data_IF_235086663298
#
_entry.id   IF_235086663298
#
_cell.length_a   1.000
_cell.length_b   1.000
_cell.length_c   1.000
_cell.angle_alpha   90.00
_cell.angle_beta   90.00
_cell.angle_gamma   90.00
#
_symmetry.space_group_name_H-M   'P 1'
#
loop_
_entity.id
_entity.type
_entity.pdbx_description
1 polymer ?
#
# COMPACT_ATOMS: atom_id res chain seq x y z
N UNK A 1 4.59 1.93 -18.19
CA UNK A 1 4.74 1.98 -16.57
C UNK A 1 4.77 1.33 -15.65
N UNK A 2 5.51 1.27 -14.88
CA UNK A 2 6.09 0.04 -13.96
C UNK A 2 4.69 0.12 -12.64
N UNK A 3 4.32 -0.46 -12.34
CA UNK A 3 3.52 -0.72 -11.31
C UNK A 3 3.68 -2.10 -9.84
N UNK A 4 3.66 -1.61 -9.24
CA UNK A 4 4.19 -2.54 -7.76
C UNK A 4 2.51 -2.91 -6.85
N UNK A 5 2.43 -4.13 -7.02
CA UNK A 5 1.33 -4.26 -6.08
C UNK A 5 1.41 -5.20 -4.93
N UNK A 6 1.24 -5.09 -3.84
CA UNK A 6 1.16 -5.43 -2.61
C UNK A 6 0.42 -5.77 -2.22
N UNK A 7 0.04 -7.40 -1.32
CA UNK A 7 -1.33 -8.01 -0.65
C UNK A 7 -0.67 -7.85 1.01
N UNK A 8 -1.53 -7.71 1.61
CA UNK A 8 -0.55 -7.81 3.20
C UNK A 8 -2.16 -8.48 3.80
N UNK A 9 -3.15 -9.32 3.60
CA UNK A 9 -4.16 -9.98 4.12
C UNK A 9 -3.75 -11.41 4.15
N UNK A 10 -4.14 -11.49 5.57
CA UNK A 10 -4.49 -13.06 5.81
C UNK A 10 -5.20 -13.34 6.01
N UNK A 11 -6.04 -13.29 4.64
CA UNK A 11 -7.62 -13.96 4.82
C UNK A 11 -7.53 -14.32 3.06
N UNK A 12 -6.38 -14.47 2.66
CA UNK A 12 -6.34 -15.23 1.25
C UNK A 12 -7.33 -14.70 0.39
N UNK A 13 -8.16 -16.00 -0.71
CA UNK A 13 -8.74 -15.40 -1.34
C UNK A 13 -10.02 -14.86 -0.61
N UNK A 14 -10.52 -14.63 0.57
CA UNK A 14 -11.47 -14.27 0.69
C UNK A 14 -11.03 -12.72 1.37
N UNK A 15 -10.43 -12.37 1.07
CA UNK A 15 -9.70 -10.69 1.43
C UNK A 15 -10.50 -9.61 0.24
N UNK A 16 -10.80 -8.58 1.00
CA UNK A 16 -12.20 -7.93 0.35
C UNK A 16 -10.50 -6.96 -0.49
N UNK A 17 -9.47 -6.62 0.52
CA UNK A 17 -8.15 -6.02 -0.63
C UNK A 17 -7.82 -6.08 -1.34
N UNK A 18 -7.43 -7.56 -1.67
CA UNK A 18 -7.23 -8.26 -2.60
C UNK A 18 -8.16 -8.21 -3.80
N UNK A 19 -9.25 -8.69 -3.69
CA UNK A 19 -10.02 -8.30 -4.59
C UNK A 19 -10.24 -6.74 -5.03
N UNK A 20 -9.86 -5.95 -4.48
CA UNK A 20 -9.95 -4.00 -4.83
C UNK A 20 -8.81 -4.00 -4.86
N UNK A 21 -7.68 -4.77 -4.51
CA UNK A 21 -6.13 -4.64 -5.28
C UNK A 21 -6.13 -4.58 -7.16
N UNK A 22 -6.43 -5.81 -6.50
CA UNK A 22 -6.24 -6.52 -8.18
C UNK A 22 -7.30 -5.59 -9.17
N UNK A 23 -8.28 -5.10 -8.89
CA UNK A 23 -9.64 -4.18 -9.56
C UNK A 23 -8.97 -3.42 -10.02
N UNK A 24 -8.02 -2.23 -9.24
CA UNK A 24 -7.52 -1.20 -9.11
C UNK A 24 -5.79 -1.83 -10.10
N UNK A 25 -5.33 -2.14 -9.95
CA UNK A 25 -4.14 -2.99 -11.21
C UNK A 25 -5.00 -2.92 -12.53
N UNK A 26 -5.98 -3.46 -12.42
CA UNK A 26 -6.42 -3.92 -13.67
C UNK A 26 -6.95 -2.73 -14.43
N UNK A 27 -7.30 -1.31 -13.64
CA UNK A 27 -7.71 -0.39 -14.01
C UNK A 27 -6.48 0.42 -14.61
N UNK A 28 -5.61 0.84 -14.13
CA UNK A 28 -4.27 1.36 -14.02
C UNK A 28 -4.02 0.85 -15.70
N UNK A 29 -3.64 -0.21 -15.77
CA UNK A 29 -3.25 -1.14 -16.71
C UNK A 29 -4.13 -0.85 -18.29
N UNK A 30 -6.04 -0.73 -17.95
CA UNK A 30 -6.31 0.03 -18.44
C UNK A 30 -6.31 1.52 -19.31
N UNK A 31 -5.52 2.26 -18.47
CA UNK A 31 -5.23 3.03 -18.77
C UNK A 31 -4.25 3.63 -19.09
N UNK A 32 -3.19 2.80 -19.36
CA UNK A 32 -1.67 2.56 -19.82
C UNK A 32 -0.98 1.37 -19.74
N UNK A 33 -0.36 0.99 -20.74
CA UNK A 33 0.14 -0.34 -20.86
C UNK A 33 1.67 0.18 -19.51
N UNK A 34 1.74 -1.76 -19.38
CA UNK A 34 2.79 -1.44 -17.87
C UNK A 34 3.02 -2.86 -17.57
N UNK A 35 4.11 -2.88 -16.89
CA UNK A 35 4.37 -4.03 -16.17
C UNK A 35 4.34 -4.13 -14.54
N UNK A 36 3.37 -5.29 -14.27
CA UNK A 36 2.97 -5.46 -13.23
C UNK A 36 4.02 -6.60 -12.10
N UNK A 37 4.65 -5.77 -11.13
CA UNK A 37 5.40 -6.62 -10.10
C UNK A 37 4.58 -7.00 -8.53
N UNK A 38 4.36 -8.13 -8.22
CA UNK A 38 3.11 -8.44 -7.65
C UNK A 38 4.08 -8.87 -6.63
N UNK A 39 3.66 -8.50 -5.10
CA UNK A 39 4.33 -9.24 -4.05
C UNK A 39 2.73 -9.41 -2.71
N UNK A 40 2.67 -10.38 -2.15
CA UNK A 40 1.88 -11.14 -1.31
C UNK A 40 2.86 -11.33 0.23
N UNK A 41 2.87 -10.43 0.74
CA UNK A 41 3.27 -10.10 2.16
C UNK A 41 3.07 -11.60 3.26
N UNK A 42 1.68 -12.03 2.74
CA UNK A 42 1.46 -12.94 3.71
C UNK A 42 2.00 -14.08 3.39
N UNK A 43 2.04 -14.84 2.07
CA UNK A 43 2.94 -15.43 1.66
C UNK A 43 4.27 -16.21 1.53
N UNK A 44 4.89 -14.50 1.11
CA UNK A 44 6.40 -14.15 1.35
C UNK A 44 6.72 -13.25 2.47
N UNK A 45 6.57 -13.34 3.72
CA UNK A 45 6.70 -12.36 4.78
C UNK A 45 7.90 -11.55 4.35
N UNK A 46 7.87 -10.57 4.76
CA UNK A 46 9.38 -9.89 5.23
C UNK A 46 9.91 -10.17 6.33
N UNK A 47 10.90 -10.47 6.68
CA UNK A 47 11.80 -10.27 8.06
C UNK A 47 10.88 -8.81 8.67
N UNK A 48 10.96 -9.13 9.79
CA UNK A 48 10.87 -7.80 10.87
C UNK A 48 12.72 -7.24 11.09
N UNK A 49 12.25 -5.99 10.68
CA UNK A 49 13.50 -4.91 11.22
C UNK A 49 13.95 -5.53 12.43
N UNK A 50 15.20 -5.66 12.54
CA UNK A 50 16.12 -5.82 13.86
C UNK A 50 17.31 -5.26 13.74
N UNK A 51 18.12 -5.32 15.17
CA UNK A 51 19.27 -4.63 14.94
C UNK A 51 20.54 -5.48 14.35
N UNK A 52 20.68 -6.67 13.75
CA UNK A 52 21.68 -7.35 12.95
C UNK A 52 20.98 -6.80 11.67
N UNK A 53 19.87 -6.81 11.09
CA UNK A 53 19.37 -6.17 9.83
C UNK A 53 20.08 -4.91 9.74
N UNK A 54 19.67 -3.78 10.59
CA UNK A 54 20.24 -2.46 10.20
C UNK A 54 21.59 -2.32 10.23
N UNK A 55 22.51 -3.45 10.74
CA UNK A 55 23.89 -3.94 10.40
C UNK A 55 24.22 -4.49 9.45
N UNK A 56 23.21 -4.71 8.54
CA UNK A 56 23.76 -5.48 7.32
C UNK A 56 24.36 -6.89 7.70
N UNK A 57 24.19 -7.37 8.95
CA UNK A 57 24.88 -8.59 9.47
C UNK A 57 24.86 -9.34 8.52
N UNK A 58 23.98 -9.88 7.86
CA UNK A 58 22.95 -11.22 6.88
C UNK A 58 23.38 -10.79 5.38
N UNK A 59 24.65 -11.25 5.15
CA UNK A 59 24.63 -10.93 3.07
C UNK A 59 23.34 -11.21 2.35
N UNK A 60 22.55 -12.25 2.64
CA UNK A 60 21.52 -12.39 1.94
C UNK A 60 20.08 -11.51 2.42
N UNK A 61 19.87 -11.62 3.81
CA UNK A 61 18.51 -10.32 4.46
C UNK A 61 18.73 -9.51 3.72
N UNK A 62 20.37 -8.65 3.55
CA UNK A 62 20.80 -7.30 3.23
C UNK A 62 20.24 -7.30 1.77
N UNK A 63 20.50 -8.20 0.60
CA UNK A 63 20.38 -8.89 -0.58
C UNK A 63 18.92 -8.36 -0.59
N UNK A 64 17.95 -9.34 -0.38
CA UNK A 64 16.61 -9.54 -0.41
C UNK A 64 16.35 -8.13 0.03
N UNK A 65 16.50 -7.55 0.92
CA UNK A 65 15.86 -6.27 1.34
C UNK A 65 16.42 -5.21 0.36
N UNK A 66 17.49 -5.17 -0.27
CA UNK A 66 18.04 -4.14 -1.67
C UNK A 66 16.65 -4.50 -2.47
N UNK A 67 16.60 -5.95 -3.05
CA UNK A 67 16.01 -6.16 -4.02
C UNK A 67 14.47 -5.14 -3.36
N UNK A 68 13.63 -5.72 -2.51
CA UNK A 68 12.38 -5.00 -1.87
C UNK A 68 12.16 -3.67 -2.17
N UNK A 69 13.30 -2.80 -2.10
CA UNK A 69 13.46 -1.39 -1.88
C UNK A 69 13.90 -0.86 -3.50
N UNK A 70 14.49 -1.71 -4.22
CA UNK A 70 14.67 -1.31 -5.65
C UNK A 70 13.19 -1.48 -6.07
N UNK A 71 12.33 -2.58 -6.00
CA UNK A 71 11.06 -2.59 -6.61
C UNK A 71 10.25 -1.69 -5.97
N UNK A 72 10.48 -1.04 -5.02
CA UNK A 72 9.44 0.20 -4.61
C UNK A 72 10.18 1.60 -5.33
N UNK A 73 11.16 1.94 -5.34
CA UNK A 73 12.04 2.95 -6.21
C UNK A 73 11.85 2.58 -7.46
N UNK A 74 11.57 1.81 -8.37
CA UNK A 74 11.22 1.62 -9.91
C UNK A 74 10.07 1.76 -10.41
N UNK A 75 8.89 1.89 -8.90
CA UNK A 75 7.57 1.69 -9.55
C UNK A 75 7.09 3.29 -9.47
N UNK A 76 6.28 3.94 -10.36
CA UNK A 76 5.60 4.89 -11.09
C UNK A 76 4.06 4.35 -10.10
N UNK A 77 3.75 3.43 -9.83
CA UNK A 77 2.57 3.32 -9.37
C UNK A 77 2.35 2.17 -8.51
N UNK A 78 2.62 2.59 -6.91
CA UNK A 78 2.15 1.04 -5.91
C UNK A 78 0.50 1.33 -5.25
N UNK A 79 0.12 0.31 -5.73
CA UNK A 79 -0.91 -0.38 -5.14
C UNK A 79 -0.83 -1.44 -3.60
N UNK A 80 -1.76 -0.80 -2.91
CA UNK A 80 -1.10 -1.49 -1.17
C UNK A 80 -2.47 -2.35 -1.00
N UNK A 81 -2.82 -3.17 -1.01
CA UNK A 81 -3.86 -3.81 -0.16
C UNK A 81 -3.44 -3.82 1.20
N UNK A 82 -4.60 -2.90 2.23
CA UNK A 82 -4.20 -2.84 3.18
C UNK A 82 -5.86 -2.92 4.37
N UNK A 83 -5.70 -3.91 4.80
CA UNK A 83 -6.79 -4.47 5.68
C UNK A 83 -6.49 -3.63 6.94
N UNK A 84 -7.91 -3.52 7.59
CA UNK A 84 -7.22 -3.06 9.26
C UNK A 84 -7.34 -4.10 9.94
N UNK A 85 -6.42 -4.38 10.72
CA UNK A 85 -6.09 -5.68 12.08
C UNK A 85 -6.13 -4.75 13.51
N UNK A 86 -6.93 -4.71 14.35
CA UNK A 86 -6.59 -3.73 15.41
C UNK A 86 -6.30 -2.50 15.32
N UNK A 87 -6.83 -2.04 14.96
CA UNK A 87 -7.20 -0.37 14.23
C UNK A 87 -5.96 0.01 13.52
N UNK A 88 -4.91 -0.79 13.39
CA UNK A 88 -3.69 -0.51 12.05
C UNK A 88 -3.50 -1.19 11.08
N UNK A 89 -2.53 -1.29 10.49
CA UNK A 89 -2.15 -2.06 9.36
C UNK A 89 -1.54 -3.33 9.88
N UNK A 90 -1.43 -4.60 8.91
CA UNK A 90 -1.42 -5.74 8.85
C UNK A 90 0.64 -5.45 9.57
N UNK A 91 1.25 -6.52 10.46
CA UNK A 91 2.61 -6.34 10.79
C UNK A 91 3.62 -6.78 9.80
N UNK A 92 2.88 -7.66 8.58
CA UNK A 92 3.43 -8.18 7.34
C UNK A 92 3.42 -6.83 6.87
N UNK A 93 2.77 -6.05 6.48
CA UNK A 93 2.86 -4.72 5.76
C UNK A 93 3.79 -3.52 6.45
N UNK A 94 3.35 -3.61 7.96
CA UNK A 94 4.52 -2.74 8.28
C UNK A 94 6.33 -3.00 8.39
N UNK A 95 6.24 -4.48 8.53
CA UNK A 95 8.07 -4.99 8.06
C UNK A 95 8.34 -5.00 6.90
N UNK A 96 7.35 -4.50 5.51
CA UNK A 96 7.71 -4.46 4.05
C UNK A 96 8.17 -2.92 4.45
N UNK A 97 6.94 -1.53 5.25
CA UNK A 97 7.42 -0.28 4.94
C UNK A 97 8.80 0.08 5.61
N UNK A 98 9.00 -0.65 6.80
CA UNK A 98 10.31 -1.03 7.38
C UNK A 98 11.56 -1.15 6.41
N UNK A 99 11.56 -2.38 5.26
CA UNK A 99 12.00 -1.96 4.12
C UNK A 99 12.73 -0.93 3.54
N UNK A 100 11.57 -0.02 3.11
CA UNK A 100 11.62 0.64 1.96
C UNK A 100 11.61 2.02 3.11
N UNK A 101 11.55 2.13 4.01
CA UNK A 101 11.79 3.30 4.68
C UNK A 101 13.50 3.19 5.00
N UNK A 102 14.38 4.04 4.06
CA UNK A 102 16.05 3.89 4.49
C UNK A 102 16.60 4.58 3.86
N UNK A 103 17.18 5.77 5.45
CA UNK A 103 18.33 6.58 5.19
C UNK A 103 19.33 7.11 4.27
N UNK A 104 19.07 8.06 3.30
CA UNK A 104 20.03 8.32 2.38
C UNK A 104 19.90 7.14 0.78
N UNK A 105 18.16 6.73 1.25
CA UNK A 105 17.83 6.13 0.02
C UNK A 105 16.13 6.65 -0.53
N UNK A 106 15.63 6.42 0.26
CA UNK A 106 13.67 7.28 0.36
C UNK A 106 13.86 8.47 1.53
N UNK A 107 14.37 8.63 2.23
CA UNK A 107 14.65 9.77 2.91
C UNK A 107 15.81 10.30 3.36
N UNK A 108 15.99 11.55 3.75
CA UNK A 108 17.52 12.25 4.89
C UNK A 108 17.08 13.14 5.54
N UNK A 109 17.90 13.33 6.74
CA UNK A 109 17.95 14.62 7.20
C UNK A 109 18.02 16.06 6.91
N UNK A 110 17.81 16.76 6.68
CA UNK A 110 18.20 18.28 6.47
C UNK A 110 18.60 19.06 8.16
N UNK A 111 19.09 19.97 7.75
CA UNK A 111 18.54 21.02 9.32
C UNK A 111 17.27 21.81 9.51
N UNK A 112 16.12 21.41 8.30
CA UNK A 112 14.96 22.17 8.11
C UNK A 112 14.12 20.93 7.86
N UNK A 113 14.75 19.57 8.27
CA UNK A 113 13.79 18.38 8.72
C UNK A 113 13.95 17.75 7.45
N UNK A 114 13.09 16.49 7.92
CA UNK A 114 13.71 15.33 7.10
C UNK A 114 12.57 15.85 5.79
N UNK A 115 13.63 15.26 4.35
CA UNK A 115 13.52 15.86 3.33
C UNK A 115 13.45 13.75 2.38
N UNK A 116 12.11 13.78 2.10
CA UNK A 116 11.96 11.98 1.27
C UNK A 116 12.63 12.42 -0.36
N UNK A 117 13.12 11.29 -0.79
CA UNK A 117 13.91 11.04 -2.03
C UNK A 117 13.19 10.21 -2.35
N UNK A 118 12.12 9.13 -2.35
CA UNK A 118 11.48 8.09 -3.08
C UNK A 118 10.63 8.86 -4.68
N UNK A 119 10.80 9.99 -5.29
CA UNK A 119 10.36 10.82 -6.34
C UNK A 119 8.76 10.76 -6.44
N UNK A 120 8.67 11.07 -7.40
CA UNK A 120 6.97 10.95 -8.29
C UNK A 120 6.80 10.02 -7.63
N UNK A 121 5.50 9.46 -7.25
CA UNK A 121 4.92 8.09 -7.09
C UNK A 121 3.52 8.47 -6.88
N UNK A 122 2.30 7.65 -7.57
CA UNK A 122 0.92 7.39 -7.52
C UNK A 122 1.18 6.32 -6.23
N UNK A 123 0.43 6.58 -4.50
CA UNK A 123 0.36 5.20 -3.78
C UNK A 123 -1.82 5.30 -4.14
N UNK A 124 -2.05 4.58 -4.31
CA UNK A 124 -3.61 3.37 -4.00
C UNK A 124 -3.73 2.66 -2.98
N UNK A 125 -3.96 3.01 -2.35
CA UNK A 125 -4.75 2.07 -1.13
C UNK A 125 -5.83 1.37 -0.40
N UNK A 126 -5.97 0.20 -0.89
CA UNK A 126 -6.84 -0.63 -0.96
C UNK A 126 -7.37 -1.25 0.30
N UNK A 127 -8.35 -0.40 1.17
CA UNK A 127 -8.31 -0.53 2.38
C UNK A 127 -9.69 -1.24 2.55
N UNK A 128 -10.00 -1.90 3.74
CA UNK A 128 -11.28 -2.70 4.43
C UNK A 128 -11.40 -2.81 6.05
N UNK A 129 -12.07 -2.91 6.25
CA UNK A 129 -12.60 -2.93 7.76
C UNK A 129 -13.77 -3.26 8.38
N UNK A 130 -13.54 -4.05 9.08
CA UNK A 130 -15.12 -5.05 9.73
C UNK A 130 -16.34 -4.09 10.28
N UNK A 131 -16.01 -3.18 10.74
CA UNK A 131 -16.85 -2.33 11.26
C UNK A 131 -16.84 -0.79 10.40
N UNK A 132 -17.21 0.14 10.93
CA UNK A 132 -17.26 1.57 10.39
C UNK A 132 -16.81 2.01 11.44
N UNK A 133 -15.57 3.10 11.18
CA UNK A 133 -14.69 4.00 11.63
C UNK A 133 -14.72 5.31 11.21
N UNK A 134 -15.13 5.78 12.56
CA UNK A 134 -15.09 7.29 12.58
C UNK A 134 -13.53 7.89 12.50
N UNK A 135 -13.30 9.18 12.22
CA UNK A 135 -11.69 10.04 12.41
C UNK A 135 -11.59 9.46 13.76
N UNK A 136 -11.76 9.78 14.73
CA UNK A 136 -11.56 9.37 15.98
C UNK A 136 -10.64 7.87 16.29
N UNK A 137 -10.82 6.95 15.54
CA UNK A 137 -10.54 5.55 15.42
C UNK A 137 -10.37 5.58 14.88
N UNK A 138 -9.79 5.55 13.75
CA UNK A 138 -9.27 5.63 12.56
C UNK A 138 -7.78 6.35 12.49
N UNK A 139 -6.60 5.26 13.05
CA UNK A 139 -5.24 4.99 13.20
C UNK A 139 -4.45 4.87 11.69
N UNK A 140 -5.24 4.14 10.64
CA UNK A 140 -4.98 3.64 9.80
C UNK A 140 -3.97 4.56 8.42
N UNK A 141 -5.29 4.81 8.26
CA UNK A 141 -5.06 6.50 7.15
C UNK A 141 -4.28 7.20 7.62
N UNK A 142 -3.93 7.79 8.86
CA UNK A 142 -3.13 9.44 9.08
C UNK A 142 -1.61 8.18 8.92
N UNK A 143 -1.78 7.19 9.42
CA UNK A 143 -0.44 6.25 9.83
C UNK A 143 -0.10 6.77 8.05
N UNK A 144 -0.57 5.66 7.28
CA UNK A 144 -0.30 5.35 5.97
C UNK A 144 0.63 7.08 4.90
N UNK A 145 -0.20 8.16 5.44
CA UNK A 145 -0.28 9.50 4.77
C UNK A 145 1.10 10.14 5.17
N UNK A 146 1.05 9.64 6.39
CA UNK A 146 2.41 10.14 7.02
C UNK A 146 3.34 9.71 6.95
N UNK A 147 3.75 8.58 6.89
CA UNK A 147 4.64 7.42 6.40
C UNK A 147 5.26 7.48 4.54
N UNK A 148 4.01 7.48 3.72
CA UNK A 148 4.53 7.83 2.51
C UNK A 148 4.86 9.66 1.70
N UNK A 149 4.19 10.34 2.84
CA UNK A 149 4.83 11.62 2.64
C UNK A 149 6.09 11.92 3.25
N UNK A 150 6.11 11.20 4.23
CA UNK A 150 7.65 11.39 4.65
C UNK A 150 8.63 10.24 3.71
N UNK A 151 8.40 9.79 2.80
CA UNK A 151 9.01 9.30 1.69
C UNK A 151 9.19 9.97 0.90
N UNK A 152 8.19 11.13 0.54
CA UNK A 152 8.59 12.23 -0.76
C UNK A 152 7.08 12.08 -1.38
N UNK A 153 6.28 11.00 -1.00
CA UNK A 153 4.58 11.02 -1.67
C UNK A 153 3.66 11.56 -1.45
N UNK A 154 3.24 12.52 -1.98
CA UNK A 154 2.06 13.33 -1.62
C UNK A 154 0.95 12.41 -2.36
N UNK A 155 0.74 12.28 -3.15
CA UNK A 155 -0.24 11.45 -4.27
C UNK A 155 -0.82 9.98 -3.94
N UNK A 156 -1.15 10.00 -2.52
CA UNK A 156 -1.82 8.88 -1.69
C UNK A 156 -3.52 9.05 -2.14
N UNK A 157 -4.35 7.95 -2.48
CA UNK A 157 -5.26 7.72 -3.06
C UNK A 157 -5.93 6.15 -1.67
N UNK A 158 -7.13 6.56 -1.12
CA UNK A 158 -8.19 5.47 -1.01
C UNK A 158 -9.21 5.35 -1.32
N UNK A 159 -8.88 3.65 -1.57
CA UNK A 159 -10.08 2.94 -2.07
C UNK A 159 -11.01 2.31 -0.99
N UNK A 160 -12.28 1.96 0.22
CA UNK A 160 -12.80 1.99 1.12
C UNK A 160 -13.83 0.89 0.86
N UNK A 161 -13.82 -0.17 1.61
CA UNK A 161 -14.80 -0.81 1.98
C UNK A 161 -15.24 -0.94 3.84
N UNK A 162 -15.78 -0.70 4.25
CA UNK A 162 -15.86 -0.66 5.56
C UNK A 162 -17.54 -1.15 5.79
N UNK A 163 -17.50 -1.76 6.92
CA UNK A 163 -18.64 -2.34 7.55
C UNK A 163 -18.59 -4.17 6.93
N UNK A 164 -17.76 -4.52 6.44
CA UNK A 164 -17.72 -5.57 5.57
C UNK A 164 -17.57 -6.73 6.74
N UNK A 165 -17.53 -7.13 8.40
CA UNK A 165 -18.12 -8.10 9.06
C UNK A 165 -19.28 -7.51 9.46
N UNK A 166 -20.02 -6.43 9.48
CA UNK A 166 -21.16 -6.38 10.13
C UNK A 166 -22.60 -7.78 9.14
N UNK A 167 -22.59 -7.70 8.24
CA UNK A 167 -23.45 -8.92 7.66
C UNK A 167 -22.93 -8.93 5.98
N UNK A 168 -23.43 -10.30 5.92
CA UNK A 168 -23.07 -10.72 4.25
C UNK A 168 -23.68 -9.42 3.20
N UNK A 169 -24.73 -8.87 3.57
CA UNK A 169 -25.13 -7.92 3.07
C UNK A 169 -24.63 -6.35 2.73
N UNK A 170 -24.05 -5.81 3.74
CA UNK A 170 -23.05 -4.51 4.31
C UNK A 170 -21.38 -5.04 3.04
N UNK A 171 -21.12 -6.41 3.38
CA UNK A 171 -20.02 -6.70 2.67
C UNK A 171 -20.45 -6.33 1.76
N UNK A 172 -21.11 -6.94 0.88
CA UNK A 172 -21.68 -6.74 -0.36
C UNK A 172 -21.76 -5.85 -1.09
N UNK A 173 -22.58 -4.96 -0.27
CA UNK A 173 -22.36 -3.55 -0.90
C UNK A 173 -21.63 -2.55 -0.76
N UNK A 174 -20.82 -3.17 0.83
CA UNK A 174 -19.53 -2.00 0.42
C UNK A 174 -18.58 -2.24 -0.61
N UNK A 175 -18.38 -3.56 -1.45
CA UNK A 175 -17.45 -3.96 -1.86
C UNK A 175 -18.27 -3.34 -3.40
N UNK A 176 -19.41 -3.38 -3.78
CA UNK A 176 -20.21 -2.59 -4.66
C UNK A 176 -19.91 -1.34 -5.03
N UNK A 177 -19.79 -0.55 -3.83
CA UNK A 177 -19.39 0.99 -3.59
C UNK A 177 -18.20 1.20 -3.63
N UNK A 178 -17.17 0.20 -3.66
CA UNK A 178 -15.60 0.66 -3.82
C UNK A 178 -15.34 0.17 -5.52
N UNK A 179 -15.83 -0.50 -5.74
CA UNK A 179 -15.24 -0.51 -7.54
C UNK A 179 -15.88 0.42 -8.05
N UNK A 180 -17.49 1.35 -7.53
CA UNK A 180 -18.23 2.18 -8.70
C UNK A 180 -17.30 3.05 -8.52
N UNK A 181 -16.82 3.59 -7.03
CA UNK A 181 -15.74 4.11 -7.10
C UNK A 181 -14.50 4.19 -7.83
N UNK A 182 -13.74 3.31 -8.02
CA UNK A 182 -12.50 2.83 -8.44
C UNK A 182 -13.05 3.23 -10.21
N UNK A 183 -14.11 2.83 -10.33
CA UNK A 183 -14.60 2.99 -12.06
C UNK A 183 -15.57 4.88 -12.56
N UNK A 184 -15.36 5.36 -11.10
CA UNK A 184 -15.60 6.79 -11.09
C UNK A 184 -14.62 7.20 -11.72
N UNK A 185 -13.48 7.27 -10.76
CA UNK A 185 -12.16 7.78 -11.27
C UNK A 185 -11.40 7.99 -12.58
N UNK A 186 -11.84 6.51 -12.72
CA UNK A 186 -11.07 6.41 -14.34
C UNK A 186 -12.10 7.30 -15.49
N UNK A 187 -13.56 7.23 -15.21
CA UNK A 187 -14.28 8.02 -16.11
C UNK A 187 -14.03 9.91 -16.04
N UNK A 188 -13.51 10.39 -14.49
CA UNK A 188 -12.81 11.56 -14.49
C UNK A 188 -11.44 12.12 -15.01
N UNK A 189 -10.37 11.01 -15.15
CA UNK A 189 -9.02 10.79 -15.86
C UNK A 189 -9.45 11.19 -17.05
N UNK A 190 -10.22 10.29 -17.68
CA UNK A 190 -9.97 10.40 -19.38
C UNK A 190 -11.05 11.76 -19.73
N UNK A 191 -11.21 12.34 -18.69
CA UNK A 191 -12.16 13.45 -19.36
C UNK A 191 -11.23 14.76 -18.81
N UNK A 192 -10.42 14.73 -18.27
CA UNK A 192 -9.14 15.92 -18.26
C UNK A 192 -7.60 15.59 -19.07
N UNK A 193 -7.83 14.46 -19.63
CA UNK A 193 -6.56 14.27 -20.72
C UNK A 193 -7.25 14.45 -22.29
#
# INVERSE_FOLDING_TARGET
MKLLHIDSSALGPNSVTRELGAAIVAQCLAQQDGLVEYRDLDQEPVPHLTGASLAKADPGEAEAAERILQQFLDADVVVVGAPMYNFGIPSTLKAWIDRIAVAGRTFRYTAEGPEGLAGPKKVIVASARGSVHGVATDFQEPYLRQVFAFLGIDDVEFVRAEGVGLSPQHRAEAIAAAHAGIAAQDAAQRQAA
#
